data_IF_132325846786
#
_entry.id   IF_132325846786
#
_cell.length_a   1.000
_cell.length_b   1.000
_cell.length_c   1.000
_cell.angle_alpha   90.00
_cell.angle_beta   90.00
_cell.angle_gamma   90.00
#
_symmetry.space_group_name_H-M   'P 1'
#
loop_
_entity.id
_entity.type
_entity.pdbx_description
1 polymer ?
#
# COMPACT_ATOMS: atom_id res chain seq x y z
N UNK A 1 60.20 0.75 23.77
CA UNK A 1 59.69 1.92 24.82
C UNK A 1 58.48 3.30 23.71
N UNK A 2 57.54 2.61 24.15
CA UNK A 2 55.82 3.35 23.29
C UNK A 2 56.16 4.50 23.64
N UNK A 3 55.08 5.27 22.56
CA UNK A 3 54.84 7.17 22.94
C UNK A 3 55.18 8.04 23.34
N UNK A 4 54.68 9.45 22.72
CA UNK A 4 53.54 9.78 22.92
C UNK A 4 53.12 10.72 21.73
N UNK A 5 52.06 10.81 20.52
CA UNK A 5 51.80 11.91 19.81
C UNK A 5 50.46 11.78 19.79
N UNK A 6 49.64 13.74 20.14
CA UNK A 6 48.35 13.54 20.78
C UNK A 6 47.60 13.10 19.64
N UNK A 7 46.13 12.74 19.60
CA UNK A 7 45.27 12.08 18.73
C UNK A 7 44.48 13.61 18.22
N UNK A 8 44.65 13.39 16.64
CA UNK A 8 43.84 14.73 16.22
C UNK A 8 42.38 13.75 16.30
N UNK A 9 41.52 14.43 16.76
CA UNK A 9 39.73 14.61 16.91
C UNK A 9 39.74 14.22 15.22
N UNK A 10 39.48 13.47 14.59
CA UNK A 10 38.68 13.07 12.78
C UNK A 10 37.60 13.24 13.68
N UNK A 11 36.88 14.36 13.38
CA UNK A 11 35.32 15.22 12.99
C UNK A 11 35.62 14.36 11.94
N UNK A 12 34.45 13.32 11.80
CA UNK A 12 33.88 12.31 10.84
C UNK A 12 32.44 13.78 10.50
N UNK A 13 32.62 14.64 9.59
CA UNK A 13 32.07 15.22 9.23
C UNK A 13 30.79 14.01 8.53
N UNK A 14 29.80 13.80 8.80
CA UNK A 14 28.82 13.06 8.84
C UNK A 14 28.39 14.08 6.97
N UNK A 15 28.40 13.54 5.83
CA UNK A 15 28.45 14.67 4.78
C UNK A 15 26.50 15.24 5.18
N UNK A 16 26.31 15.92 5.03
CA UNK A 16 24.82 16.41 4.97
C UNK A 16 24.59 16.03 3.35
N UNK A 17 24.20 14.74 3.19
CA UNK A 17 23.43 14.05 1.87
C UNK A 17 22.38 15.06 2.24
N UNK A 18 21.40 15.79 1.53
CA UNK A 18 20.77 17.24 1.19
C UNK A 18 20.17 15.86 0.76
N UNK A 19 19.18 14.78 1.77
CA UNK A 19 17.88 13.88 1.33
C UNK A 19 17.01 15.02 0.63
N UNK A 20 16.61 15.20 -0.60
CA UNK A 20 15.66 15.93 -1.55
C UNK A 20 13.99 15.46 -1.09
N UNK A 21 13.77 16.04 -0.33
CA UNK A 21 11.84 15.75 -0.11
C UNK A 21 11.42 15.73 -1.46
N UNK A 22 11.38 14.27 -1.89
CA UNK A 22 11.20 13.77 -3.58
C UNK A 22 9.20 14.03 -3.06
N UNK A 23 9.25 15.15 -3.55
CA UNK A 23 7.53 14.87 -4.24
C UNK A 23 7.63 15.34 -5.97
N UNK A 24 7.08 14.55 -6.41
CA UNK A 24 7.17 14.19 -8.22
C UNK A 24 5.64 14.32 -8.37
N UNK A 25 5.66 15.79 -8.31
CA UNK A 25 4.86 16.88 -8.62
C UNK A 25 4.76 16.46 -10.37
N UNK A 26 3.62 15.73 -10.48
CA UNK A 26 2.60 15.90 -11.92
C UNK A 26 1.97 17.19 -12.32
N UNK A 27 1.86 17.67 -13.01
CA UNK A 27 1.12 18.39 -13.63
C UNK A 27 0.08 17.77 -14.16
N UNK A 28 -1.16 18.60 -13.97
CA UNK A 28 -2.46 17.76 -15.19
C UNK A 28 -1.98 18.32 -16.30
N UNK A 29 -1.58 17.87 -17.45
CA UNK A 29 -1.60 18.50 -18.33
C UNK A 29 -3.15 19.03 -19.44
N UNK A 30 -2.39 19.91 -20.46
CA UNK A 30 -3.68 20.91 -20.65
C UNK A 30 -5.19 19.70 -21.89
N UNK A 31 -4.79 18.98 -22.25
CA UNK A 31 -5.36 18.05 -22.91
C UNK A 31 -5.77 16.89 -21.80
N UNK A 32 -5.01 16.85 -21.25
CA UNK A 32 -6.35 15.10 -20.09
C UNK A 32 -7.09 15.45 -19.89
N UNK A 33 -7.82 14.39 -19.02
CA UNK A 33 -9.31 14.21 -18.45
C UNK A 33 -8.47 14.13 -16.78
N UNK A 34 -9.55 14.59 -15.82
CA UNK A 34 -8.99 14.62 -14.59
C UNK A 34 -10.64 14.46 -13.95
N UNK A 35 -10.03 13.61 -12.80
CA UNK A 35 -10.69 13.33 -11.43
C UNK A 35 -10.02 13.57 -10.49
N UNK A 36 -11.77 14.18 -9.46
CA UNK A 36 -10.90 14.85 -8.19
C UNK A 36 -11.46 13.24 -7.42
N UNK A 37 -10.50 12.92 -6.64
CA UNK A 37 -10.26 12.12 -5.72
C UNK A 37 -10.12 12.45 -4.33
N UNK A 38 -10.59 12.15 -3.17
CA UNK A 38 -11.20 12.37 -1.82
C UNK A 38 -10.81 11.40 -0.57
N UNK A 39 -10.19 11.59 0.25
CA UNK A 39 -8.98 10.06 1.10
C UNK A 39 -9.94 10.77 2.27
N UNK A 40 -10.29 9.53 2.60
CA UNK A 40 -10.95 9.00 4.28
C UNK A 40 -9.84 8.45 5.20
N UNK A 41 -10.01 8.88 6.45
CA UNK A 41 -8.85 8.20 7.24
C UNK A 41 -9.19 8.16 8.62
N UNK A 42 -9.16 6.96 8.99
CA UNK A 42 -9.74 6.83 10.73
C UNK A 42 -8.21 6.52 11.14
N UNK A 43 -7.26 6.90 12.37
CA UNK A 43 -6.50 6.45 12.67
C UNK A 43 -6.40 5.21 13.28
N UNK A 44 -5.66 4.83 13.48
CA UNK A 44 -5.35 3.53 14.48
C UNK A 44 -5.49 3.78 15.63
N UNK A 45 -6.39 2.79 16.33
CA UNK A 45 -7.26 1.96 17.42
C UNK A 45 -5.83 2.05 18.49
N UNK A 46 -5.61 2.91 18.96
CA UNK A 46 -4.66 2.18 20.10
C UNK A 46 -4.27 1.17 20.99
N UNK A 47 -5.53 0.94 21.60
CA UNK A 47 -6.02 0.05 22.31
C UNK A 47 -6.04 -1.67 21.83
N UNK A 48 -5.85 -1.78 20.60
CA UNK A 48 -5.74 -2.85 19.69
C UNK A 48 -3.96 -2.89 19.81
N UNK A 49 -3.19 -2.03 19.92
CA UNK A 49 -2.08 -2.70 20.60
C UNK A 49 -1.32 -3.26 21.45
N UNK A 50 -0.50 -4.57 21.46
CA UNK A 50 -0.30 -5.40 22.58
C UNK A 50 0.71 -4.79 23.22
N UNK A 51 1.38 -4.11 22.85
CA UNK A 51 3.05 -3.84 23.78
C UNK A 51 2.16 -2.43 24.71
N UNK A 52 2.96 -2.58 25.72
CA UNK A 52 2.69 -1.69 26.66
C UNK A 52 3.23 -0.29 26.32
N UNK A 53 2.53 0.81 26.13
CA UNK A 53 3.14 1.85 25.71
C UNK A 53 3.64 3.29 27.17
N UNK A 54 3.32 2.42 28.27
CA UNK A 54 3.54 3.25 29.46
C UNK A 54 4.86 2.68 29.38
N UNK A 55 5.45 2.03 29.23
CA UNK A 55 6.75 1.38 29.43
C UNK A 55 8.02 1.90 28.85
N UNK A 56 7.58 3.17 28.21
CA UNK A 56 8.68 4.40 27.58
C UNK A 56 9.34 5.36 28.56
N UNK A 57 9.02 5.07 29.74
CA UNK A 57 9.56 5.85 31.21
C UNK A 57 10.86 6.56 31.06
N UNK A 58 12.33 6.46 30.60
CA UNK A 58 13.43 6.41 31.03
C UNK A 58 14.23 7.52 29.85
N UNK A 59 13.54 8.51 29.98
CA UNK A 59 14.64 9.42 28.44
C UNK A 59 14.55 9.63 27.77
N UNK A 60 13.79 9.21 26.64
CA UNK A 60 13.90 8.78 25.33
C UNK A 60 12.91 9.53 24.29
N UNK A 61 13.22 9.68 23.30
CA UNK A 61 12.16 10.93 22.01
C UNK A 61 11.04 9.71 22.35
N UNK A 62 9.76 10.32 22.03
CA UNK A 62 8.59 9.57 22.10
C UNK A 62 8.32 9.01 20.44
N UNK A 63 8.62 7.41 20.38
CA UNK A 63 8.90 6.80 19.34
C UNK A 63 7.79 6.93 18.83
N UNK A 64 6.42 6.97 19.46
CA UNK A 64 5.04 6.66 18.89
C UNK A 64 4.49 8.06 18.49
N UNK A 65 5.35 9.46 18.50
CA UNK A 65 4.71 10.58 18.08
C UNK A 65 4.46 10.28 16.72
N UNK A 66 4.81 10.36 15.52
CA UNK A 66 4.33 10.19 14.25
C UNK A 66 2.72 10.02 14.34
N UNK A 67 2.86 8.54 15.09
CA UNK A 67 1.28 7.45 15.13
C UNK A 67 0.35 8.62 15.85
N UNK A 68 0.92 9.16 17.09
CA UNK A 68 -0.23 9.90 17.94
C UNK A 68 -0.94 11.09 16.90
N UNK A 69 0.10 11.50 16.48
CA UNK A 69 0.16 13.07 15.06
C UNK A 69 -0.87 12.57 14.52
N UNK A 70 -0.63 11.39 13.62
CA UNK A 70 -1.26 11.06 12.38
C UNK A 70 -2.65 10.72 12.67
N UNK A 71 -2.85 11.88 12.39
CA UNK A 71 -4.90 11.97 12.90
C UNK A 71 -5.93 11.90 11.85
N UNK A 72 -5.43 12.77 10.86
CA UNK A 72 -6.07 12.99 9.21
C UNK A 72 -4.90 12.55 8.22
N UNK A 73 -5.64 12.48 6.78
CA UNK A 73 -5.18 12.62 5.49
C UNK A 73 -4.31 13.94 5.55
N UNK A 74 -3.19 13.53 5.01
CA UNK A 74 -2.28 14.50 4.83
C UNK A 74 -3.29 15.89 3.34
N UNK A 75 -3.76 15.11 2.60
CA UNK A 75 -4.48 15.77 1.59
C UNK A 75 -6.33 15.14 1.59
N UNK A 76 -7.35 15.97 2.25
CA UNK A 76 -8.48 15.29 2.50
C UNK A 76 -8.84 15.22 0.82
N UNK A 77 -8.37 15.95 -0.17
CA UNK A 77 -8.37 16.01 -1.59
C UNK A 77 -7.22 16.17 -2.82
N UNK A 78 -7.32 15.67 -3.98
CA UNK A 78 -6.63 15.96 -5.09
C UNK A 78 -7.27 15.71 -6.38
N UNK A 79 -6.73 16.28 -7.11
CA UNK A 79 -7.08 16.28 -8.69
C UNK A 79 -5.90 15.83 -9.42
N UNK A 80 -5.99 14.26 -10.11
CA UNK A 80 -5.52 13.50 -11.08
C UNK A 80 -6.03 13.59 -12.35
N UNK A 81 -5.29 13.72 -13.03
CA UNK A 81 -5.47 13.57 -14.74
C UNK A 81 -5.64 12.09 -14.74
N UNK A 82 -5.69 11.81 -15.51
CA UNK A 82 -6.63 10.08 -16.34
C UNK A 82 -4.59 9.56 -16.75
N UNK A 83 -3.58 10.20 -16.78
CA UNK A 83 -2.10 9.74 -17.27
C UNK A 83 -1.47 9.32 -15.78
N UNK A 84 -1.82 9.83 -14.69
CA UNK A 84 -1.66 9.13 -13.31
C UNK A 84 -2.01 7.75 -13.22
N UNK A 85 -3.23 7.49 -14.26
CA UNK A 85 -3.63 5.64 -13.66
C UNK A 85 -2.85 5.14 -14.92
N UNK A 86 -1.84 5.24 -15.60
CA UNK A 86 -1.57 4.47 -16.48
C UNK A 86 -0.55 3.02 -16.00
N UNK A 87 -0.26 3.00 -14.58
CA UNK A 87 0.65 1.71 -14.28
C UNK A 87 -0.84 0.71 -14.41
N UNK A 88 -2.16 1.48 -13.96
CA UNK A 88 -2.99 0.07 -13.80
C UNK A 88 -3.62 0.01 -15.64
N UNK A 89 -3.19 0.14 -16.79
CA UNK A 89 -3.58 0.43 -18.02
C UNK A 89 -2.73 -1.10 -18.71
N UNK A 90 -3.46 -1.86 -18.93
CA UNK A 90 -2.92 -2.94 -20.03
C UNK A 90 -3.16 -2.38 -21.72
N UNK A 91 -2.63 -2.24 -22.25
CA UNK A 91 -1.96 -1.74 -23.77
C UNK A 91 -1.96 -2.87 -24.66
N UNK A 92 -1.58 -4.17 -24.09
CA UNK A 92 -1.49 -5.16 -24.67
C UNK A 92 -3.12 -5.84 -24.70
N UNK A 93 -4.05 -7.05 -25.81
CA UNK A 93 -5.23 -7.47 -25.67
C UNK A 93 -5.18 -8.73 -24.10
N UNK A 94 -5.36 -7.98 -23.31
CA UNK A 94 -5.40 -9.13 -22.56
C UNK A 94 -6.54 -9.31 -22.27
N UNK A 95 -6.47 -10.74 -21.93
CA UNK A 95 -8.12 -11.97 -21.44
C UNK A 95 -8.59 -11.40 -20.21
N UNK A 96 -9.54 -11.77 -20.31
CA UNK A 96 -10.32 -11.64 -18.89
C UNK A 96 -9.46 -12.76 -17.85
N UNK A 97 -9.41 -11.97 -16.55
CA UNK A 97 -8.50 -12.64 -15.65
C UNK A 97 -7.38 -13.46 -15.77
N UNK A 98 -6.90 -12.66 -16.44
CA UNK A 98 -5.28 -12.38 -16.85
C UNK A 98 -4.89 -11.26 -15.27
N UNK A 99 -3.54 -11.88 -14.60
CA UNK A 99 -3.19 -11.35 -13.69
C UNK A 99 -1.80 -10.69 -14.60
N UNK A 100 -1.68 -9.64 -14.10
CA UNK A 100 -0.29 -9.14 -14.20
C UNK A 100 0.44 -7.82 -13.29
N UNK A 101 1.60 -7.91 -13.31
CA UNK A 101 2.54 -6.92 -12.28
C UNK A 101 1.87 -5.79 -12.75
N UNK A 102 1.75 -4.89 -11.31
CA UNK A 102 1.71 -3.80 -11.33
C UNK A 102 3.24 -3.01 -11.24
N UNK A 103 3.83 -3.71 -10.40
CA UNK A 103 5.11 -3.26 -10.43
C UNK A 103 6.01 -4.50 -9.02
N UNK A 104 7.05 -4.93 -9.97
CA UNK A 104 7.62 -5.87 -9.05
C UNK A 104 8.86 -5.19 -8.49
N UNK A 105 9.55 -5.69 -7.34
CA UNK A 105 11.08 -5.71 -7.29
C UNK A 105 11.35 -6.89 -8.14
N UNK A 106 12.31 -6.49 -8.97
CA UNK A 106 12.82 -7.81 -10.18
C UNK A 106 13.82 -8.09 -9.12
N UNK A 107 13.82 -9.20 -8.27
CA UNK A 107 14.50 -10.21 -7.68
C UNK A 107 14.19 -11.72 -7.65
N UNK A 108 14.83 -12.29 -8.17
CA UNK A 108 15.40 -13.63 -8.51
C UNK A 108 15.49 -14.27 -6.97
N UNK A 109 14.48 -15.21 -6.67
CA UNK A 109 14.13 -16.23 -5.06
C UNK A 109 15.41 -15.96 -4.40
N UNK A 110 16.70 -16.61 -5.36
CA UNK A 110 18.04 -16.82 -4.59
C UNK A 110 18.60 -15.11 -4.33
N UNK A 111 18.10 -13.77 -4.80
CA UNK A 111 18.56 -12.74 -4.50
C UNK A 111 18.17 -12.00 -3.20
N UNK A 112 16.40 -12.85 -3.08
CA UNK A 112 15.63 -12.02 -2.03
C UNK A 112 16.25 -12.83 -0.49
N UNK A 113 16.78 -14.02 -0.81
CA UNK A 113 17.68 -14.77 0.32
C UNK A 113 19.04 -14.16 0.62
N UNK A 114 19.22 -12.94 0.29
CA UNK A 114 21.01 -12.93 -0.13
C UNK A 114 21.11 -11.05 -0.27
N UNK A 115 19.70 -10.24 -0.76
CA UNK A 115 19.97 -9.03 -0.81
C UNK A 115 19.98 -8.45 0.55
N UNK A 116 20.63 -7.43 1.06
CA UNK A 116 20.30 -6.66 2.33
C UNK A 116 18.78 -6.43 2.27
N UNK A 117 17.82 -6.51 3.27
CA UNK A 117 17.26 -5.76 3.71
C UNK A 117 16.96 -4.18 4.05
N UNK A 118 16.14 -3.53 3.18
CA UNK A 118 16.19 -2.11 3.47
C UNK A 118 16.24 -1.73 4.46
N UNK A 119 17.09 -0.83 4.50
CA UNK A 119 17.52 -0.53 6.12
C UNK A 119 16.25 0.20 6.56
N UNK A 120 15.97 0.02 7.99
CA UNK A 120 14.92 0.75 8.52
C UNK A 120 15.08 2.02 8.97
N UNK A 121 16.41 2.78 9.06
CA UNK A 121 16.86 4.02 9.22
C UNK A 121 16.20 4.90 7.88
N UNK A 122 16.06 4.38 7.44
CA UNK A 122 15.14 5.51 6.30
C UNK A 122 14.11 6.18 6.84
N UNK A 123 14.23 7.74 6.50
CA UNK A 123 13.19 8.77 6.89
C UNK A 123 12.48 8.90 5.75
N UNK A 124 13.36 9.22 4.44
CA UNK A 124 12.35 9.72 3.38
C UNK A 124 12.40 8.92 2.21
N UNK A 125 10.95 8.61 1.07
CA UNK A 125 11.03 7.85 -0.05
C UNK A 125 12.32 8.09 -0.69
N UNK A 126 12.60 6.91 -0.91
CA UNK A 126 13.74 6.59 -2.52
C UNK A 126 13.05 7.15 -3.90
N UNK A 127 13.43 7.90 -4.80
CA UNK A 127 13.30 8.33 -5.73
C UNK A 127 12.38 6.69 -6.74
N UNK A 128 11.33 6.84 -6.86
CA UNK A 128 10.28 6.03 -7.94
C UNK A 128 11.02 6.13 -9.26
N UNK A 129 10.25 4.92 -10.01
CA UNK A 129 10.05 5.09 -11.56
C UNK A 129 8.85 6.06 -11.65
N UNK A 130 8.71 6.71 -13.08
CA UNK A 130 7.86 7.85 -13.36
C UNK A 130 6.71 6.89 -13.78
N UNK A 131 6.61 5.66 -13.98
CA UNK A 131 5.13 4.95 -13.87
C UNK A 131 4.77 4.85 -12.91
N UNK A 132 5.00 5.08 -11.74
CA UNK A 132 4.79 4.77 -10.11
C UNK A 132 4.39 6.06 -9.52
N UNK A 133 4.41 7.92 -10.26
CA UNK A 133 4.18 8.52 -10.00
C UNK A 133 2.95 8.59 -9.39
N UNK A 134 1.66 8.30 -10.08
CA UNK A 134 0.83 8.14 -9.56
C UNK A 134 -0.11 7.55 -8.30
N UNK A 135 0.55 6.38 -8.41
CA UNK A 135 0.19 5.85 -7.33
C UNK A 135 1.06 6.34 -6.06
N UNK A 136 2.12 6.84 -5.93
CA UNK A 136 2.51 7.52 -4.74
C UNK A 136 2.44 8.20 -4.46
N UNK A 137 1.49 9.46 -5.48
CA UNK A 137 0.39 10.61 -5.15
C UNK A 137 -0.36 10.52 -4.62
N UNK A 138 -1.46 9.07 -4.61
CA UNK A 138 -2.48 8.77 -4.60
C UNK A 138 -1.95 8.36 -2.69
N UNK A 139 -1.18 7.83 -2.30
CA UNK A 139 -0.81 7.35 -1.30
C UNK A 139 -0.41 8.48 -0.40
N UNK A 140 0.05 9.66 -1.25
CA UNK A 140 0.34 10.91 -0.49
C UNK A 140 -0.35 11.54 0.08
N UNK A 141 -2.03 11.37 -0.50
CA UNK A 141 -2.81 12.19 0.10
C UNK A 141 -2.80 11.53 1.84
N UNK A 142 -2.46 10.20 2.25
CA UNK A 142 -2.71 9.87 3.52
C UNK A 142 -1.56 10.21 4.08
N UNK A 143 -0.23 10.40 3.64
CA UNK A 143 0.49 10.89 4.16
C UNK A 143 1.65 11.07 4.11
N UNK A 144 2.67 12.31 3.77
CA UNK A 144 3.87 13.04 2.65
C UNK A 144 4.62 11.90 2.82
N UNK A 145 5.12 10.63 3.65
CA UNK A 145 6.17 9.74 3.42
C UNK A 145 5.57 7.84 3.12
N UNK A 146 4.97 8.53 1.64
CA UNK A 146 4.90 6.69 1.82
C UNK A 146 5.80 6.06 0.78
N UNK A 147 6.27 4.53 1.21
CA UNK A 147 6.96 3.90 0.60
C UNK A 147 6.52 2.86 -0.31
N UNK A 148 6.82 2.85 -1.62
CA UNK A 148 5.96 1.66 -2.24
C UNK A 148 7.24 0.26 -2.42
N UNK A 149 8.55 0.98 -2.09
CA UNK A 149 9.12 -0.46 -2.05
C UNK A 149 9.33 -0.62 -0.55
N UNK A 150 8.82 -1.26 -0.34
CA UNK A 150 8.30 -1.73 1.20
C UNK A 150 10.12 -2.93 1.65
N UNK A 151 9.88 -2.80 2.74
CA UNK A 151 10.87 -3.70 3.36
C UNK A 151 10.72 -5.17 3.14
N UNK A 152 10.08 -6.12 3.80
CA UNK A 152 10.01 -7.34 4.23
C UNK A 152 8.56 -7.56 2.85
N UNK A 153 8.58 -8.96 1.98
CA UNK A 153 7.37 -9.74 1.60
C UNK A 153 6.42 -9.45 1.91
N UNK A 154 5.09 -9.73 1.35
CA UNK A 154 5.34 -9.61 -0.65
C UNK A 154 5.09 -8.33 -0.90
N UNK A 155 6.32 -7.98 -2.02
CA UNK A 155 6.55 -6.72 -2.21
C UNK A 155 6.08 -6.78 -4.35
N UNK A 156 5.40 -5.76 -4.07
CA UNK A 156 4.53 -5.63 -5.62
C UNK A 156 3.31 -4.98 -5.47
N UNK A 157 2.54 -4.62 -6.69
CA UNK A 157 1.24 -4.93 -6.65
C UNK A 157 1.38 -5.41 -7.93
N UNK A 158 0.06 -6.10 -8.08
CA UNK A 158 -0.83 -6.93 -8.58
C UNK A 158 -2.13 -6.74 -9.03
N UNK A 159 -2.45 -6.87 -10.52
CA UNK A 159 -3.90 -6.56 -11.26
C UNK A 159 -4.41 -7.48 -12.34
N UNK A 160 -5.48 -7.19 -12.21
CA UNK A 160 -6.35 -8.27 -13.39
C UNK A 160 -7.26 -7.47 -13.79
N UNK A 161 -7.93 -8.02 -15.24
CA UNK A 161 -9.21 -7.37 -15.73
C UNK A 161 -10.32 -8.32 -15.35
N UNK A 162 -11.33 -8.09 -14.45
CA UNK A 162 -12.30 -8.48 -13.79
C UNK A 162 -13.32 -9.00 -15.25
N UNK A 163 -13.68 -7.56 -15.46
CA UNK A 163 -14.70 -7.11 -16.92
C UNK A 163 -14.72 -6.44 -17.74
N UNK A 164 -15.64 -6.39 -18.55
CA UNK A 164 -15.45 -5.71 -19.90
C UNK A 164 -16.38 -5.84 -20.86
N UNK A 165 -16.64 -4.73 -21.28
CA UNK A 165 -18.00 -4.80 -22.63
C UNK A 165 -17.06 -3.74 -24.14
N UNK A 166 -18.17 -2.94 -24.83
CA UNK A 166 -17.17 -2.37 -25.75
C UNK A 166 -17.12 -0.74 -25.43
N UNK A 167 -17.45 -0.75 -24.65
CA UNK A 167 -17.18 0.59 -23.40
C UNK A 167 -16.15 0.92 -22.61
N UNK A 168 -16.20 -0.21 -21.42
CA UNK A 168 -15.38 0.09 -20.83
C UNK A 168 -14.61 -1.70 -20.25
N UNK A 169 -13.79 -1.20 -19.61
CA UNK A 169 -12.74 -2.40 -18.91
C UNK A 169 -12.85 -1.58 -17.45
N UNK A 170 -12.90 -2.65 -16.56
CA UNK A 170 -12.80 -2.87 -14.99
C UNK A 170 -11.28 -3.92 -14.86
N UNK A 171 -10.93 -3.41 -14.20
CA UNK A 171 -9.45 -3.42 -13.32
C UNK A 171 -9.80 -3.86 -11.72
N UNK A 172 -9.73 -4.75 -11.33
CA UNK A 172 -8.82 -4.95 -10.04
C UNK A 172 -7.83 -5.42 -10.17
N UNK A 173 -7.44 -4.85 -8.12
CA UNK A 173 -5.34 -4.29 -7.93
C UNK A 173 -5.66 -4.31 -6.32
N UNK A 174 -4.15 -5.25 -6.38
CA UNK A 174 -3.87 -5.15 -4.75
C UNK A 174 -2.38 -4.97 -4.92
N UNK A 175 -2.12 -4.60 -3.70
CA UNK A 175 -0.55 -4.24 -4.00
C UNK A 175 -0.28 -3.85 -2.18
N UNK A 176 1.06 -3.80 -1.61
CA UNK A 176 1.48 -3.38 -0.70
C UNK A 176 2.32 -2.03 -0.72
N UNK A 177 2.20 -1.14 0.86
CA UNK A 177 3.16 0.13 0.83
C UNK A 177 3.22 0.39 2.26
N UNK A 178 4.14 0.54 2.84
CA UNK A 178 4.76 1.31 4.11
C UNK A 178 4.74 2.59 4.12
N UNK A 179 4.33 3.30 5.45
CA UNK A 179 4.28 4.79 5.34
C UNK A 179 5.97 4.94 6.73
N UNK A 180 6.11 5.76 6.64
CA UNK A 180 7.36 6.35 7.85
C UNK A 180 6.62 7.60 8.15
N UNK A 181 6.31 7.51 9.64
CA UNK A 181 5.87 8.59 10.37
C UNK A 181 6.37 9.28 11.03
N UNK A 182 7.63 9.08 11.80
CA UNK A 182 8.77 10.42 12.20
C UNK A 182 9.66 11.01 11.55
N UNK A 183 9.77 11.76 12.10
CA UNK A 183 11.10 12.46 11.88
C UNK A 183 11.98 12.77 12.24
N UNK A 184 13.41 12.97 11.79
CA UNK A 184 14.55 13.40 13.37
C UNK A 184 13.93 14.42 13.61
N UNK A 185 14.33 14.68 14.97
CA UNK A 185 15.36 13.33 15.58
C UNK A 185 14.45 12.06 16.44
N UNK A 186 12.99 12.21 16.11
CA UNK A 186 12.64 10.98 16.12
C UNK A 186 12.99 9.91 15.39
N UNK A 187 13.72 8.58 16.16
CA UNK A 187 14.03 7.23 15.20
C UNK A 187 12.56 6.99 14.81
N UNK A 188 13.15 6.47 13.47
CA UNK A 188 11.87 5.43 12.35
C UNK A 188 11.10 4.74 13.09
N UNK A 189 9.70 5.24 12.58
CA UNK A 189 8.32 4.45 13.24
C UNK A 189 8.00 4.08 11.62
N UNK A 190 7.75 2.88 11.30
CA UNK A 190 6.72 2.17 10.45
C UNK A 190 6.12 1.64 10.31
N UNK A 191 4.77 2.10 9.10
CA UNK A 191 3.56 1.60 9.49
C UNK A 191 3.15 1.33 8.38
N UNK A 192 2.62 -0.13 8.37
CA UNK A 192 2.64 -1.18 6.94
C UNK A 192 0.72 -1.96 7.12
N UNK A 193 0.22 -0.84 6.21
CA UNK A 193 -1.21 -1.50 5.93
C UNK A 193 -1.03 -2.82 5.63
N UNK A 194 -2.12 -3.91 5.58
CA UNK A 194 -1.79 -5.22 5.79
C UNK A 194 -2.28 -5.23 3.61
N UNK A 195 -2.94 -4.28 3.28
CA UNK A 195 -2.78 -4.05 1.85
C UNK A 195 -3.79 -3.42 1.26
N UNK A 196 -3.52 -2.71 0.35
CA UNK A 196 -4.07 -1.94 -0.22
C UNK A 196 -5.22 -2.81 -1.72
N UNK A 197 -6.33 -2.57 -1.75
CA UNK A 197 -7.35 -3.42 -2.40
C UNK A 197 -7.88 -2.04 -3.07
N UNK A 198 -8.39 -2.24 -4.20
CA UNK A 198 -8.96 -1.20 -5.21
C UNK A 198 -9.62 -1.56 -6.91
N UNK A 199 -10.32 -1.20 -7.19
CA UNK A 199 -10.53 -1.30 -8.64
C UNK A 199 -10.53 0.20 -9.16
N UNK A 200 -10.78 -0.29 -10.51
CA UNK A 200 -10.49 0.96 -11.40
C UNK A 200 -11.14 0.95 -12.76
N UNK A 201 -12.80 1.59 -12.84
CA UNK A 201 -13.47 1.48 -14.28
C UNK A 201 -12.89 2.62 -15.11
N UNK A 202 -12.57 2.19 -16.62
CA UNK A 202 -12.08 2.84 -17.49
C UNK A 202 -12.46 2.68 -18.90
N UNK A 203 -12.81 3.36 -20.05
CA UNK A 203 -13.01 3.98 -21.33
C UNK A 203 -11.87 2.41 -21.53
N UNK A 204 -12.65 2.05 -22.85
CA UNK A 204 -11.64 0.89 -23.94
C UNK A 204 -10.61 1.35 -24.17
N UNK A 205 -10.55 2.77 -24.54
CA UNK A 205 -9.38 3.49 -25.10
C UNK A 205 -8.45 3.76 -24.23
N UNK A 206 -8.29 3.96 -22.95
CA UNK A 206 -7.87 4.08 -21.57
C UNK A 206 -7.79 6.45 -21.37
N UNK A 207 -8.66 6.37 -21.83
CA UNK A 207 -9.10 8.03 -21.99
C UNK A 207 -9.94 8.73 -21.06
N UNK A 208 -10.86 7.63 -20.23
CA UNK A 208 -11.56 8.03 -19.41
C UNK A 208 -12.01 7.10 -18.15
N UNK A 209 -11.68 8.01 -16.91
CA UNK A 209 -12.29 7.13 -15.82
C UNK A 209 -13.13 7.15 -15.43
N UNK A 210 -14.46 6.37 -15.21
CA UNK A 210 -15.64 6.38 -14.59
C UNK A 210 -15.64 6.38 -13.48
N UNK A 211 -14.84 5.45 -12.60
CA UNK A 211 -14.99 5.11 -11.13
C UNK A 211 -13.48 4.40 -10.77
N UNK A 212 -12.96 4.60 -9.34
CA UNK A 212 -11.89 4.40 -8.83
C UNK A 212 -11.78 4.44 -7.17
N UNK A 213 -11.46 3.45 -6.92
CA UNK A 213 -11.81 3.30 -5.64
C UNK A 213 -10.36 2.43 -5.08
N UNK A 214 -10.10 3.20 -4.26
CA UNK A 214 -8.73 2.14 -3.15
C UNK A 214 -9.14 2.27 -1.69
N UNK A 215 -8.83 0.83 -0.95
CA UNK A 215 -9.27 0.94 0.53
C UNK A 215 -8.16 0.09 0.98
N UNK A 216 -7.78 0.40 2.35
CA UNK A 216 -6.94 -1.05 3.26
C UNK A 216 -8.15 -2.04 3.77
N UNK A 217 -8.20 -3.06 3.82
CA UNK A 217 -9.68 -3.46 4.31
C UNK A 217 -9.47 -4.14 5.76
N UNK A 218 -10.61 -3.81 6.38
CA UNK A 218 -10.41 -3.51 7.75
C UNK A 218 -11.86 -4.78 8.28
N UNK A 219 -12.46 -6.05 7.42
CA UNK A 219 -13.02 -7.02 7.60
C UNK A 219 -12.22 -7.99 8.85
N UNK A 220 -10.59 -7.51 9.10
CA UNK A 220 -10.33 -8.02 10.02
C UNK A 220 -10.31 -7.33 11.44
N UNK A 221 -9.79 -8.12 12.55
CA UNK A 221 -9.55 -7.32 13.79
C UNK A 221 -7.98 -6.79 14.01
N UNK A 222 -7.13 -6.79 13.22
CA UNK A 222 -6.01 -6.17 12.92
C UNK A 222 -5.65 -6.19 11.38
N UNK A 223 -5.21 -5.25 10.92
CA UNK A 223 -4.67 -4.69 9.70
C UNK A 223 -3.63 -3.75 9.22
N UNK A 224 -2.94 -3.66 10.08
CA UNK A 224 -1.48 -2.59 10.51
C UNK A 224 -0.50 -3.34 11.51
N UNK A 225 0.82 -4.07 10.41
CA UNK A 225 2.08 -3.81 11.18
C UNK A 225 2.74 -2.87 11.33
N UNK A 226 3.16 -2.61 12.36
CA UNK A 226 4.15 -1.24 12.87
C UNK A 226 5.50 -1.99 13.50
N UNK A 227 6.06 -0.88 12.97
CA UNK A 227 8.14 -1.68 13.64
C UNK A 227 8.24 0.06 13.50
N UNK A 228 8.98 0.39 15.09
CA UNK A 228 9.96 1.25 15.65
C UNK A 228 11.38 1.01 15.89
N UNK A 229 11.94 2.26 15.90
CA UNK A 229 13.22 2.30 16.64
C UNK A 229 13.62 2.83 17.88
N UNK A 230 13.61 2.28 18.74
CA UNK A 230 14.06 2.99 20.07
C UNK A 230 15.18 3.16 20.29
N UNK A 231 16.24 3.14 19.17
CA UNK A 231 17.51 3.79 19.31
C UNK A 231 18.30 3.81 18.13
N UNK A 232 19.52 3.89 17.99
CA UNK A 232 20.40 3.84 16.36
C UNK A 232 20.69 2.64 15.81
N UNK A 233 20.59 1.54 16.48
CA UNK A 233 20.50 0.01 15.87
C UNK A 233 19.52 -0.54 15.85
N UNK A 234 19.55 -1.21 14.33
CA UNK A 234 17.97 -1.47 13.55
C UNK A 234 17.95 -3.37 14.96
N UNK A 235 19.17 -3.80 14.84
CA UNK A 235 19.15 -5.44 15.33
C UNK A 235 19.03 -5.82 17.09
N UNK A 236 18.83 -4.19 17.52
CA UNK A 236 18.59 -4.40 19.07
C UNK A 236 17.20 -3.49 19.54
N UNK A 237 17.08 -2.57 18.49
CA UNK A 237 16.30 -1.53 19.40
C UNK A 237 14.73 -1.45 18.82
N UNK A 238 14.26 -2.37 17.61
CA UNK A 238 13.85 -2.60 16.70
C UNK A 238 12.36 -3.30 17.72
N UNK A 239 11.12 -2.42 17.88
CA UNK A 239 9.95 -3.25 18.48
C UNK A 239 9.12 -3.59 17.19
N UNK A 240 8.41 -4.33 17.51
CA UNK A 240 7.18 -4.54 16.31
C UNK A 240 5.73 -4.83 17.41
N UNK A 241 4.85 -4.56 16.57
CA UNK A 241 3.19 -4.66 17.10
C UNK A 241 2.35 -4.27 16.34
N UNK A 242 1.31 -5.03 16.03
CA UNK A 242 -0.17 -5.05 15.40
C UNK A 242 -1.18 -4.17 15.70
N UNK A 243 -1.94 -3.66 14.60
CA UNK A 243 -3.07 -3.28 15.60
C UNK A 243 -4.45 -2.91 14.29
N UNK A 244 -4.89 -2.47 14.37
CA UNK A 244 -6.51 -1.78 13.71
C UNK A 244 -6.51 -0.26 13.69
N UNK A 245 -6.72 -0.41 12.04
CA UNK A 245 -7.01 1.28 11.67
C UNK A 245 -8.57 0.84 10.82
N UNK A 246 -9.25 1.53 11.18
CA UNK A 246 -10.66 1.25 10.46
C UNK A 246 -11.16 1.59 9.28
N UNK A 247 -10.27 2.93 8.88
CA UNK A 247 -10.60 3.33 7.77
C UNK A 247 -9.31 4.10 7.17
N UNK A 248 -9.23 3.64 5.86
CA UNK A 248 -8.17 3.94 4.85
C UNK A 248 -8.67 4.19 3.33
N UNK A 249 -9.21 4.93 2.60
CA UNK A 249 -9.91 4.84 1.44
C UNK A 249 -9.79 5.90 0.67
N UNK A 250 -9.65 6.05 -0.27
CA UNK A 250 -9.83 6.81 -1.56
C UNK A 250 -10.49 6.58 -2.75
N UNK A 251 -11.11 7.37 -2.86
CA UNK A 251 -12.34 7.30 -3.88
C UNK A 251 -12.85 8.53 -4.97
N UNK A 252 -12.90 8.37 -6.09
CA UNK A 252 -13.19 9.40 -6.90
C UNK A 252 -14.65 9.72 -6.99
N UNK A 253 -14.53 11.44 -6.85
CA UNK A 253 -16.34 11.97 -6.50
C UNK A 253 -17.17 12.27 -7.50
N UNK A 254 -16.61 12.13 -9.04
CA UNK A 254 -17.28 12.00 -10.16
C UNK A 254 -16.48 10.96 -11.41
N UNK A 255 -17.29 11.12 -12.51
CA UNK A 255 -16.31 10.41 -13.66
C UNK A 255 -15.33 11.63 -14.18
N UNK A 256 -14.61 11.10 -14.83
CA UNK A 256 -12.65 12.31 -15.34
C UNK A 256 -13.79 13.13 -16.35
N UNK A 257 -13.80 14.28 -16.46
CA UNK A 257 -13.56 15.48 -17.44
C UNK A 257 -12.29 15.97 -18.28
N UNK A 258 -12.77 16.68 -19.09
CA UNK A 258 -11.77 17.45 -19.75
C UNK A 258 -11.24 18.82 -18.93
N UNK A 259 -10.36 18.76 -19.37
CA UNK A 259 -9.29 20.03 -18.96
C UNK A 259 -10.18 21.23 -19.61
N UNK A 260 -10.75 22.20 -19.28
CA UNK A 260 -10.96 23.31 -20.25
C UNK A 260 -9.95 24.62 -20.19
N UNK A 261 -9.41 24.89 -19.09
CA UNK A 261 -8.94 25.47 -18.29
C UNK A 261 -7.88 25.05 -16.91
N UNK A 262 -6.77 26.42 -16.98
CA UNK A 262 -5.51 26.00 -16.46
C UNK A 262 -6.63 26.08 -14.56
N UNK A 263 -7.47 26.72 -14.80
CA UNK A 263 -7.90 26.71 -13.05
C UNK A 263 -9.31 25.73 -13.15
N UNK A 264 -9.28 24.90 -13.91
CA UNK A 264 -10.18 23.80 -13.73
C UNK A 264 -9.72 23.05 -12.33
N UNK A 265 -8.25 22.81 -12.74
CA UNK A 265 -7.86 22.11 -11.79
C UNK A 265 -7.62 22.52 -10.14
N UNK A 266 -7.42 23.92 -9.32
CA UNK A 266 -7.81 24.22 -8.79
C UNK A 266 -8.64 24.38 -7.36
N UNK A 267 -9.80 23.61 -7.97
CA UNK A 267 -10.79 23.53 -7.22
C UNK A 267 -11.23 21.59 -7.70
N UNK A 268 -12.09 21.27 -6.37
CA UNK A 268 -12.64 19.41 -6.71
C UNK A 268 -14.06 19.82 -7.58
N UNK A 269 -13.86 18.98 -8.04
CA UNK A 269 -15.17 18.28 -9.09
C UNK A 269 -16.08 17.78 -7.76
N UNK A 270 -17.12 18.65 -7.96
CA UNK A 270 -18.20 18.80 -7.28
C UNK A 270 -18.89 16.60 -7.32
N UNK A 271 -19.26 15.77 -6.10
CA UNK A 271 -19.51 14.70 -6.23
C UNK A 271 -20.82 14.46 -6.99
N UNK A 272 -20.65 13.64 -8.01
CA UNK A 272 -21.87 12.95 -8.44
C UNK A 272 -22.58 12.11 -7.49
N UNK A 273 -23.71 12.38 -7.28
CA UNK A 273 -24.44 11.54 -6.40
C UNK A 273 -25.30 10.09 -7.69
N UNK A 274 -24.87 10.00 -8.57
CA UNK A 274 -25.51 9.09 -9.28
C UNK A 274 -24.43 8.19 -10.24
N UNK A 275 -23.16 8.04 -9.67
CA UNK A 275 -22.22 7.84 -9.62
C UNK A 275 -22.14 6.10 -9.47
N UNK A 276 -22.43 5.79 -8.65
CA UNK A 276 -22.80 4.82 -7.96
C UNK A 276 -23.47 3.70 -9.09
N UNK A 277 -24.95 4.97 -9.09
CA UNK A 277 -25.58 3.97 -10.11
C UNK A 277 -25.42 3.81 -11.43
N UNK A 278 -24.51 4.68 -11.91
CA UNK A 278 -24.09 4.20 -13.57
C UNK A 278 -22.96 3.31 -13.24
N UNK A 279 -22.51 2.47 -12.54
CA UNK A 279 -21.48 2.02 -12.11
C UNK A 279 -21.95 0.80 -12.19
N UNK A 280 -23.59 1.17 -11.14
CA UNK A 280 -24.08 -0.50 -10.76
C UNK A 280 -25.21 -0.98 -12.11
N UNK A 281 -25.16 -0.48 -13.00
CA UNK A 281 -25.75 -0.89 -14.30
C UNK A 281 -25.12 -0.89 -15.66
N UNK A 282 -23.81 -1.00 -15.21
CA UNK A 282 -22.97 -1.39 -16.44
C UNK A 282 -23.16 -3.07 -16.79
N UNK A 283 -23.62 -3.39 -18.19
CA UNK A 283 -23.85 -4.50 -18.09
C UNK A 283 -22.70 -4.97 -18.78
N UNK A 284 -21.65 -5.99 -18.62
CA UNK A 284 -20.34 -6.92 -18.87
C UNK A 284 -20.70 -7.70 -19.64
N UNK A 285 -20.36 -7.91 -20.79
CA UNK A 285 -19.95 -9.01 -21.95
C UNK A 285 -19.68 -10.13 -21.32
N UNK A 286 -18.61 -9.56 -20.49
CA UNK A 286 -17.58 -11.08 -20.02
C UNK A 286 -17.26 -10.22 -18.26
N UNK A 287 -17.88 -11.13 -17.12
CA UNK A 287 -16.87 -10.77 -16.12
C UNK A 287 -16.75 -12.10 -15.39
N UNK A 288 -15.67 -11.74 -14.25
CA UNK A 288 -15.29 -12.80 -13.34
C UNK A 288 -15.72 -12.23 -11.59
N UNK A 289 -16.34 -12.85 -10.97
CA UNK A 289 -17.01 -12.53 -9.72
C UNK A 289 -15.57 -11.86 -8.93
N UNK A 290 -16.15 -10.73 -8.35
CA UNK A 290 -15.60 -9.80 -7.38
C UNK A 290 -14.79 -11.03 -6.30
N UNK A 291 -15.54 -11.13 -6.14
CA UNK A 291 -14.32 -12.39 -4.71
C UNK A 291 -12.83 -13.79 -5.60
N UNK A 292 -13.31 -14.27 -6.47
CA UNK A 292 -13.24 -14.91 -7.40
C UNK A 292 -11.87 -14.00 -8.09
N UNK A 293 -11.77 -12.71 -8.46
CA UNK A 293 -10.78 -12.09 -8.74
C UNK A 293 -9.69 -11.53 -7.42
N UNK A 294 -10.46 -11.16 -6.21
CA UNK A 294 -9.54 -11.03 -5.44
C UNK A 294 -8.73 -11.91 -4.87
N UNK A 295 -9.30 -13.12 -5.10
CA UNK A 295 -9.02 -14.83 -4.54
C UNK A 295 -7.65 -14.63 -5.15
N UNK A 296 -7.72 -14.81 -6.99
CA UNK A 296 -6.82 -14.82 -7.75
C UNK A 296 -5.81 -14.17 -7.34
N UNK A 297 -5.69 -12.57 -7.11
CA UNK A 297 -4.78 -11.88 -7.42
C UNK A 297 -3.95 -12.00 -5.26
N UNK A 298 -4.46 -12.51 -4.55
CA UNK A 298 -3.88 -12.82 -3.05
C UNK A 298 -3.34 -14.15 -3.40
N UNK A 299 -3.69 -14.91 -4.34
CA UNK A 299 -2.73 -16.43 -4.65
C UNK A 299 -1.54 -16.19 -5.56
N UNK A 300 -1.59 -14.96 -6.19
CA UNK A 300 -0.63 -14.45 -6.93
C UNK A 300 0.70 -13.83 -6.00
N UNK A 301 -0.11 -13.22 -4.75
CA UNK A 301 1.11 -12.69 -3.68
C UNK A 301 1.42 -13.90 -3.12
N UNK A 302 0.51 -14.68 -2.31
CA UNK A 302 0.69 -15.60 -1.55
C UNK A 302 0.54 -17.05 -1.99
N UNK A 303 1.17 -17.65 -2.36
CA UNK A 303 1.15 -18.86 -3.21
C UNK A 303 0.74 -19.64 -2.24
N UNK A 304 1.43 -19.95 -1.06
CA UNK A 304 0.48 -20.74 0.25
C UNK A 304 -1.09 -20.42 0.08
N UNK A 305 -1.80 -19.94 0.09
CA UNK A 305 -3.11 -19.36 -0.10
C UNK A 305 -4.19 -20.54 -1.15
N UNK A 306 -3.11 -21.30 -2.55
CA UNK A 306 -3.74 -22.06 -3.12
C UNK A 306 -4.66 -23.65 -2.30
N UNK A 307 -4.15 -23.55 -1.09
CA UNK A 307 -4.21 -24.68 -0.43
C UNK A 307 -5.77 -24.65 0.18
N UNK A 308 -6.61 -25.19 0.53
CA UNK A 308 -8.03 -24.93 1.16
C UNK A 308 -7.37 -25.21 2.39
N UNK A 309 -8.02 -24.05 3.64
CA UNK A 309 -7.80 -24.25 4.71
C UNK A 309 -9.03 -24.41 5.28
N UNK A 310 -9.29 -25.59 6.26
CA UNK A 310 -10.36 -26.45 6.97
C UNK A 310 -9.89 -25.76 8.12
N UNK A 311 -11.41 -25.65 8.95
CA UNK A 311 -10.78 -25.40 10.81
C UNK A 311 -10.92 -26.71 11.15
N UNK A 312 -10.30 -26.93 12.59
CA UNK A 312 -10.32 -28.52 13.05
C UNK A 312 -11.48 -29.42 13.15
N UNK A 313 -12.42 -29.05 13.25
CA UNK A 313 -13.51 -29.66 13.56
C UNK A 313 -14.01 -30.09 11.66
N UNK A 314 -13.77 -29.14 10.71
CA UNK A 314 -13.75 -29.33 9.12
C UNK A 314 -12.40 -30.52 8.78
N UNK A 315 -11.25 -30.35 9.25
CA UNK A 315 -10.57 -31.31 9.05
C UNK A 315 -10.67 -32.71 9.43
N UNK A 316 -11.05 -32.79 10.72
CA UNK A 316 -11.45 -34.22 11.46
C UNK A 316 -12.23 -34.97 10.19
N UNK A 317 -13.61 -34.30 9.98
CA UNK A 317 -14.74 -34.41 9.33
C UNK A 317 -13.75 -34.87 7.59
N UNK A 318 -13.23 -34.48 6.92
CA UNK A 318 -12.58 -34.34 5.85
C UNK A 318 -11.71 -35.49 5.80
N UNK A 319 -10.68 -35.80 7.01
CA UNK A 319 -9.82 -36.63 7.48
C UNK A 319 -10.81 -38.36 6.98
N UNK A 320 -11.51 -38.01 7.77
CA UNK A 320 -12.62 -39.40 8.31
C UNK A 320 -13.02 -39.53 6.60
N UNK A 321 -14.15 -38.97 5.87
CA UNK A 321 -13.97 -38.75 4.55
C UNK A 321 -13.41 -39.63 3.53
N UNK A 322 -12.11 -39.01 3.37
CA UNK A 322 -11.10 -39.41 2.51
C UNK A 322 -10.52 -41.12 3.22
N UNK A 323 -10.58 -41.05 4.40
CA UNK A 323 -9.60 -42.27 4.44
C UNK A 323 -8.41 -41.66 5.02
N UNK A 324 -7.75 -40.34 5.63
CA UNK A 324 -6.44 -40.14 5.47
C UNK A 324 -6.16 -39.63 6.96
N UNK A 325 -5.10 -39.98 7.35
CA UNK A 325 -4.49 -39.03 8.83
C UNK A 325 -4.49 -37.63 8.54
N UNK A 326 -4.27 -37.73 9.69
CA UNK A 326 -4.18 -35.99 9.78
C UNK A 326 -2.70 -35.92 10.63
N UNK A 327 -1.94 -34.46 9.97
CA UNK A 327 -0.71 -34.22 10.22
C UNK A 327 -0.65 -33.01 10.86
N UNK A 328 0.15 -32.58 11.36
CA UNK A 328 -0.59 -31.43 12.60
C UNK A 328 0.75 -30.27 12.06
N UNK A 329 1.21 -28.93 12.17
CA UNK A 329 2.05 -28.67 11.74
C UNK A 329 1.58 -27.39 12.73
N UNK A 330 2.60 -26.85 13.65
CA UNK A 330 2.81 -25.51 14.46
C UNK A 330 3.60 -25.12 14.10
N UNK A 331 3.06 -23.28 13.57
CA UNK A 331 3.46 -22.16 12.73
C UNK A 331 3.51 -21.17 14.36
N UNK A 332 4.37 -20.39 13.89
CA UNK A 332 4.61 -18.93 14.95
C UNK A 332 4.18 -17.96 13.63
N UNK A 333 2.96 -17.30 13.60
CA UNK A 333 2.49 -16.17 12.22
C UNK A 333 1.35 -16.63 11.88
N UNK A 334 0.68 -15.42 11.31
CA UNK A 334 -0.80 -15.90 10.98
C UNK A 334 -0.35 -16.23 9.32
N UNK A 335 -0.99 -17.30 9.31
CA UNK A 335 -1.20 -17.83 8.03
C UNK A 335 -2.34 -17.14 6.69
N UNK A 336 -2.31 -16.41 7.07
CA UNK A 336 -3.32 -14.61 6.37
C UNK A 336 -3.29 -13.65 6.36
N UNK A 337 -3.71 -12.71 5.24
CA UNK A 337 -3.04 -11.13 5.26
C UNK A 337 -3.57 -10.06 6.49
N UNK A 338 -3.30 -10.26 7.67
CA UNK A 338 -3.63 -9.91 8.40
C UNK A 338 -2.48 -8.53 8.65
N UNK A 339 -1.09 -8.58 8.32
CA UNK A 339 0.05 -7.71 8.78
C UNK A 339 1.18 -8.29 7.97
N UNK A 340 1.79 -7.92 7.46
CA UNK A 340 3.25 -8.17 6.56
C UNK A 340 4.16 -8.95 7.55
#
# INVERSE_FOLDING_TARGET
>A
MLSWLPYKLSVYIVASLTEFEYNPEQEIEEDDQFVTMRAYFTPLVIETMTKDLEESYFGNIDSLSGLKEWTKPNHEWMNFGVRHFTMFFQKERVQQGHIYDLYTEERSFMSSMSAPHLSSNRFYPSKIDDKLIGLYRILSMFHPRPFLMIRFPPKGGVALVRAQNDDYIEIVFRFHAEFQLNEPPHNPFWFTPAQFTGSLIVSKDYTRILNFNLYVPSDKKLNVDMEWLNGPRENRNMEVDIGYMPLMTANITAKSRLRRHSHDTEEPIEADNTLQDTVNNIIWTHEIGLDDAFQQLEVKMYPFKQITYYNFTETIKKAQEENKLIHSILLWGALDDQSC
#
